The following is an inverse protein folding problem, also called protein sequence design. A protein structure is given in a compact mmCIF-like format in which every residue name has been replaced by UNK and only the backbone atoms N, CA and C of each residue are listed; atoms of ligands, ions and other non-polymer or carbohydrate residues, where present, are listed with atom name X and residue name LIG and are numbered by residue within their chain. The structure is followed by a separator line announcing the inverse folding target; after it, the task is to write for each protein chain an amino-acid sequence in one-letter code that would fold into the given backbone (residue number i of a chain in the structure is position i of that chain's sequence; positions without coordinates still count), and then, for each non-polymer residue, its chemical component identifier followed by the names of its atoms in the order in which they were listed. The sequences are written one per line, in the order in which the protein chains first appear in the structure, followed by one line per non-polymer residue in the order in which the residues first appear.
data_IF_692636334549
#
_entry.id   IF_692636334549
#
_cell.length_a   1.000
_cell.length_b   1.000
_cell.length_c   1.000
_cell.angle_alpha   90.00
_cell.angle_beta   90.00
_cell.angle_gamma   90.00
#
_symmetry.space_group_name_H-M   'P 1'
#
loop_
_entity.id
_entity.type
_entity.pdbx_description
1 polymer ?
#
# COMPACT_ATOMS: atom_id res chain seq x y z
N UNK A 1 28.91 22.89 -3.53
CA UNK A 1 27.31 22.26 -3.75
C UNK A 1 26.26 23.01 -2.71
N UNK A 2 25.46 23.25 -3.37
CA UNK A 2 24.44 24.42 -3.15
C UNK A 2 23.39 24.13 -1.84
N UNK A 3 23.08 24.98 -0.57
CA UNK A 3 22.76 25.06 0.44
C UNK A 3 20.90 25.02 -0.19
N UNK A 4 20.76 24.23 0.48
CA UNK A 4 18.97 23.19 0.39
C UNK A 4 17.95 24.31 0.90
N UNK A 5 17.47 24.72 -0.37
CA UNK A 5 16.61 26.35 -0.06
C UNK A 5 14.83 24.86 0.17
N UNK A 6 14.57 25.56 1.42
CA UNK A 6 13.69 24.56 2.03
C UNK A 6 12.29 25.10 2.10
N UNK A 7 11.37 24.61 1.52
CA UNK A 7 9.92 25.27 1.07
C UNK A 7 9.18 25.00 2.36
N UNK A 8 9.66 24.36 3.52
CA UNK A 8 8.88 24.63 4.60
C UNK A 8 9.90 24.08 5.94
N UNK A 9 9.97 25.03 6.78
CA UNK A 9 11.75 25.38 7.40
C UNK A 9 11.88 24.34 8.30
N UNK A 10 10.97 23.16 8.70
CA UNK A 10 11.19 21.93 9.88
C UNK A 10 10.82 20.55 9.19
N UNK A 11 10.44 20.70 8.04
CA UNK A 11 10.26 19.27 7.48
C UNK A 11 11.57 18.32 6.75
N UNK A 12 11.99 17.73 6.45
CA UNK A 12 12.43 16.86 5.85
C UNK A 12 11.89 16.04 4.62
N UNK A 13 12.79 16.20 3.25
CA UNK A 13 12.50 15.90 1.88
C UNK A 13 12.52 14.17 2.44
N UNK A 14 10.98 13.42 2.05
CA UNK A 14 11.09 11.99 2.11
C UNK A 14 12.04 11.17 1.52
N UNK A 15 12.29 11.73 0.07
CA UNK A 15 13.43 11.30 -1.01
C UNK A 15 14.95 10.90 -0.51
N UNK A 16 15.18 12.12 0.24
CA UNK A 16 16.45 11.84 0.91
C UNK A 16 16.76 11.33 2.25
N UNK A 17 15.46 11.10 2.97
CA UNK A 17 15.41 10.61 4.05
C UNK A 17 15.63 8.80 4.11
N UNK A 18 15.22 8.23 2.47
CA UNK A 18 15.29 7.07 2.11
C UNK A 18 16.87 7.22 1.92
N UNK A 19 17.17 7.93 0.82
CA UNK A 19 18.73 8.26 0.63
C UNK A 19 19.41 7.58 1.58
N UNK A 20 19.14 8.90 3.13
CA UNK A 20 20.23 8.76 4.30
C UNK A 20 19.66 6.90 4.80
N UNK A 21 18.49 6.68 4.97
CA UNK A 21 18.66 5.18 5.51
C UNK A 21 19.47 3.89 4.63
N UNK A 22 19.14 4.36 3.56
CA UNK A 22 19.76 3.39 2.39
C UNK A 22 21.75 3.09 2.73
N UNK A 23 22.09 4.55 2.67
CA UNK A 23 23.42 4.72 2.22
C UNK A 23 24.30 4.92 4.37
N UNK A 24 23.70 5.16 5.36
CA UNK A 24 24.25 5.70 6.17
C UNK A 24 23.42 4.49 7.56
N UNK A 25 22.49 3.93 7.47
CA UNK A 25 21.93 3.03 8.13
C UNK A 25 22.22 1.59 7.74
N UNK A 26 22.00 1.08 6.71
CA UNK A 26 22.22 0.11 6.11
C UNK A 26 23.84 -0.11 4.98
N UNK A 27 24.33 1.42 5.35
CA UNK A 27 25.99 0.85 4.68
C UNK A 27 25.82 0.62 3.31
N UNK A 28 25.12 0.97 2.58
CA UNK A 28 25.23 0.66 1.05
C UNK A 28 25.75 1.71 0.21
N UNK A 29 26.60 1.65 -0.90
CA UNK A 29 27.95 2.77 -1.07
C UNK A 29 26.80 3.47 -2.04
N UNK A 30 27.14 4.74 -2.81
CA UNK A 30 26.16 5.50 -3.23
C UNK A 30 25.87 4.82 -5.12
N UNK A 31 26.93 4.30 -5.37
CA UNK A 31 27.03 3.75 -6.76
C UNK A 31 25.88 2.71 -6.91
N UNK A 32 25.17 2.18 -5.90
CA UNK A 32 24.13 1.08 -5.97
C UNK A 32 22.92 2.09 -5.95
N UNK A 33 22.55 2.96 -5.48
CA UNK A 33 21.45 4.08 -6.02
C UNK A 33 21.69 4.91 -6.94
N UNK A 34 20.66 4.99 -8.11
CA UNK A 34 20.29 6.16 -8.75
C UNK A 34 19.78 7.27 -8.53
N UNK A 35 21.04 7.83 -8.33
CA UNK A 35 20.80 9.46 -8.10
C UNK A 35 19.62 10.69 -9.18
N UNK A 36 19.58 9.92 -9.81
CA UNK A 36 18.40 10.73 -11.07
C UNK A 36 16.68 10.52 -10.51
N UNK A 37 16.78 8.78 -10.42
CA UNK A 37 15.36 8.84 -9.94
C UNK A 37 14.88 9.55 -8.82
N UNK A 38 15.89 9.43 -7.61
CA UNK A 38 15.77 10.23 -6.03
C UNK A 38 15.88 11.72 -6.49
N UNK A 39 16.47 12.44 -7.34
CA UNK A 39 16.32 13.63 -7.79
C UNK A 39 14.85 14.04 -7.97
N UNK A 40 14.57 13.38 -9.29
CA UNK A 40 13.64 13.45 -9.42
C UNK A 40 12.14 13.37 -8.81
N UNK A 41 12.17 12.36 -7.57
CA UNK A 41 11.05 12.33 -7.28
C UNK A 41 11.00 13.07 -5.78
N UNK A 42 12.36 13.62 -5.40
CA UNK A 42 13.04 14.60 -4.55
C UNK A 42 11.93 16.17 -4.89
N UNK A 43 12.64 16.57 -6.19
CA UNK A 43 12.07 17.69 -6.91
C UNK A 43 10.50 17.71 -6.94
N UNK A 44 9.71 16.57 -7.31
CA UNK A 44 8.23 16.36 -7.44
C UNK A 44 7.66 16.72 -5.86
N UNK A 45 8.20 15.56 -4.77
CA UNK A 45 7.68 16.23 -3.15
C UNK A 45 7.38 17.42 -3.01
N UNK A 46 9.01 17.94 -3.19
CA UNK A 46 9.47 19.68 -2.76
C UNK A 46 8.31 20.61 -3.39
N UNK A 47 8.07 20.74 -4.81
CA UNK A 47 6.85 21.22 -5.49
C UNK A 47 5.22 20.34 -5.04
N UNK A 48 5.00 19.38 -4.39
CA UNK A 48 4.17 19.31 -3.87
C UNK A 48 3.57 19.76 -2.62
N UNK A 49 4.80 20.21 -1.98
CA UNK A 49 4.87 20.41 -0.31
C UNK A 49 4.60 19.64 0.58
N UNK A 50 5.68 17.77 -0.11
CA UNK A 50 5.18 17.18 0.89
C UNK A 50 6.75 17.08 1.57
N UNK A 51 6.48 17.39 3.00
CA UNK A 51 7.55 17.07 3.98
C UNK A 51 7.40 16.04 5.00
N UNK A 52 8.46 15.10 5.58
CA UNK A 52 8.06 14.00 6.61
C UNK A 52 8.92 14.61 7.93
N UNK A 53 8.83 14.43 9.27
CA UNK A 53 9.59 14.58 10.87
C UNK A 53 9.06 13.01 11.13
N UNK A 54 9.77 12.28 11.01
CA UNK A 54 10.27 10.99 11.50
C UNK A 54 11.41 10.99 12.64
N UNK A 55 11.10 10.84 13.85
CA UNK A 55 11.74 9.86 14.62
C UNK A 55 12.76 8.83 15.04
N UNK A 56 14.27 9.02 14.60
CA UNK A 56 14.96 7.34 14.29
C UNK A 56 15.30 6.57 15.71
N UNK A 57 14.66 5.74 15.66
CA UNK A 57 15.17 5.12 17.35
C UNK A 57 16.24 3.67 16.76
N UNK A 58 16.75 3.82 18.24
CA UNK A 58 17.71 2.92 16.92
C UNK A 58 17.64 1.00 17.31
N UNK A 59 16.25 0.91 17.97
CA UNK A 59 16.01 -0.32 18.25
C UNK A 59 15.26 -0.68 17.07
N UNK A 60 14.24 0.16 16.13
CA UNK A 60 13.54 -0.47 15.26
C UNK A 60 14.36 -0.57 13.95
N UNK A 61 13.79 -1.50 12.92
CA UNK A 61 14.54 -2.01 11.72
C UNK A 61 14.58 -1.00 11.14
N UNK A 62 15.39 -0.64 9.86
CA UNK A 62 15.60 0.33 8.85
C UNK A 62 14.52 0.31 7.99
N UNK A 63 13.89 -1.19 7.67
CA UNK A 63 13.27 -1.27 6.52
C UNK A 63 11.72 -0.85 6.85
N UNK A 64 11.35 -0.91 7.99
CA UNK A 64 10.56 -0.21 8.96
C UNK A 64 9.69 1.14 8.87
N UNK A 65 11.01 1.82 8.76
CA UNK A 65 10.78 3.61 8.38
C UNK A 65 10.69 3.46 7.24
N UNK A 66 11.55 2.89 6.10
CA UNK A 66 11.40 2.87 4.25
C UNK A 66 10.04 2.64 4.26
N UNK A 67 9.42 1.36 4.48
CA UNK A 67 7.98 1.25 4.36
C UNK A 67 7.02 2.27 4.82
N UNK A 68 7.36 2.61 5.75
CA UNK A 68 6.41 3.76 6.62
C UNK A 68 6.55 5.23 5.81
N UNK A 69 7.69 5.75 5.43
CA UNK A 69 7.97 6.80 4.46
C UNK A 69 7.19 6.31 2.76
N UNK A 70 7.57 5.63 2.72
CA UNK A 70 6.81 4.98 1.11
C UNK A 70 5.57 5.10 1.06
N UNK A 71 4.41 4.35 2.42
CA UNK A 71 3.59 4.28 2.05
C UNK A 71 2.87 5.93 2.58
N UNK A 72 3.82 6.92 3.21
CA UNK A 72 3.39 8.60 3.13
C UNK A 72 3.46 9.39 1.70
N UNK A 73 4.42 8.62 1.05
CA UNK A 73 4.74 9.26 -0.32
C UNK A 73 4.04 8.59 -1.56
N UNK A 74 3.55 7.74 -1.00
CA UNK A 74 3.23 6.42 -2.46
C UNK A 74 4.06 6.42 -3.23
N UNK A 75 5.44 6.14 -2.50
CA UNK A 75 6.45 5.86 -3.34
C UNK A 75 6.92 4.04 -3.55
N UNK A 76 7.44 3.72 -4.41
CA UNK A 76 7.80 2.37 -4.98
C UNK A 76 9.46 2.68 -4.82
N UNK A 77 10.12 1.71 -3.97
CA UNK A 77 11.47 1.33 -4.19
C UNK A 77 11.54 -0.26 -5.00
N UNK A 78 12.32 0.09 -5.71
CA UNK A 78 12.54 -1.15 -6.44
C UNK A 78 13.99 -1.08 -7.00
N UNK A 79 14.30 -2.42 -7.13
CA UNK A 79 16.09 -2.75 -7.63
C UNK A 79 15.85 -3.34 -9.64
N UNK A 80 16.40 -2.20 -10.10
CA UNK A 80 16.57 -2.79 -11.81
C UNK A 80 17.69 -3.28 -11.92
N UNK A 81 17.62 -3.65 -13.07
CA UNK A 81 18.45 -4.52 -13.78
C UNK A 81 19.80 -4.01 -14.39
N UNK A 82 19.92 -2.54 -13.39
CA UNK A 82 21.02 -1.68 -13.75
C UNK A 82 22.05 -2.58 -12.44
N UNK A 83 20.88 -3.11 -11.59
CA UNK A 83 22.12 -3.58 -10.03
C UNK A 83 21.42 -2.52 -8.98
N UNK A 84 20.75 -1.55 -9.51
CA UNK A 84 20.36 0.29 -8.15
C UNK A 84 19.36 -0.37 -8.20
N UNK A 85 19.44 1.08 -6.76
CA UNK A 85 17.73 0.80 -6.34
C UNK A 85 17.30 2.22 -7.00
N UNK A 86 15.84 2.02 -7.54
CA UNK A 86 15.32 3.17 -7.87
C UNK A 86 13.98 3.43 -7.04
N UNK A 87 13.65 4.77 -7.02
CA UNK A 87 12.84 5.35 -6.37
C UNK A 87 11.71 5.97 -7.24
N UNK A 88 10.76 5.42 -7.79
CA UNK A 88 9.36 6.05 -8.01
C UNK A 88 8.19 6.24 -7.37
N UNK A 89 7.72 7.35 -7.56
CA UNK A 89 6.17 7.70 -6.83
C UNK A 89 5.39 7.54 -8.13
N UNK A 90 4.25 6.83 -6.88
CA UNK A 90 2.82 6.80 -7.93
C UNK A 90 1.91 7.64 -8.22
N UNK A 91 1.64 8.80 -9.08
CA UNK A 91 1.27 9.68 -10.08
C UNK A 91 0.30 9.48 -11.56
N UNK A 92 -0.14 10.51 -11.71
CA UNK A 92 -0.95 10.59 -13.02
C UNK A 92 0.62 11.27 -13.70
N UNK A 93 1.69 10.87 -13.81
CA UNK A 93 2.62 11.38 -14.94
C UNK A 93 3.04 10.57 -15.81
N UNK A 94 2.15 9.61 -16.04
CA UNK A 94 1.74 9.22 -17.40
C UNK A 94 1.21 9.73 -18.08
N UNK A 95 1.24 9.62 -19.80
CA UNK A 95 0.86 10.45 -20.99
C UNK A 95 -0.67 8.97 -21.19
N UNK A 96 -1.61 9.66 -21.24
CA UNK A 96 -2.82 9.15 -21.35
C UNK A 96 -2.75 8.65 -22.61
N UNK A 97 -2.36 8.98 -23.49
CA UNK A 97 -2.32 8.79 -25.19
C UNK A 97 -1.05 7.49 -25.53
N UNK A 98 -0.07 7.58 -24.42
CA UNK A 98 0.96 6.42 -24.71
C UNK A 98 0.31 5.12 -24.47
N UNK A 99 -1.07 5.14 -22.98
CA UNK A 99 -1.49 4.04 -22.96
C UNK A 99 -1.41 2.50 -23.95
N UNK A 100 -1.18 1.67 -23.81
CA UNK A 100 -1.18 0.78 -24.72
C UNK A 100 -2.98 0.12 -24.92
N UNK A 101 -3.33 0.07 -25.77
CA UNK A 101 -4.97 0.24 -26.32
C UNK A 101 -5.40 -1.24 -26.20
N UNK A 102 -5.28 -1.87 -25.00
CA UNK A 102 -5.94 -3.45 -25.09
C UNK A 102 -7.19 -3.53 -25.92
N UNK A 103 -7.08 -4.04 -27.06
CA UNK A 103 -8.38 -3.76 -28.11
C UNK A 103 -8.35 -5.49 -28.53
N UNK A 104 -9.57 -5.54 -29.03
CA UNK A 104 -9.98 -7.03 -29.24
C UNK A 104 -8.50 -8.02 -30.13
N UNK A 105 -8.06 -7.02 -30.90
CA UNK A 105 -6.74 -8.12 -31.91
C UNK A 105 -5.70 -8.07 -30.64
N UNK A 106 -5.33 -7.39 -29.72
CA UNK A 106 -4.28 -7.63 -28.55
C UNK A 106 -5.16 -9.17 -27.57
N UNK A 107 -5.81 -9.61 -27.89
CA UNK A 107 -6.25 -10.76 -27.28
C UNK A 107 -6.16 -12.07 -28.52
N UNK A 108 -4.89 -12.97 -27.84
CA UNK A 108 -4.51 -14.06 -28.73
C UNK A 108 -5.50 -15.02 -28.19
N UNK A 109 -5.66 -15.19 -27.04
CA UNK A 109 -6.85 -16.47 -26.64
C UNK A 109 -7.87 -15.93 -26.26
N UNK A 110 -9.24 -16.56 -26.22
CA UNK A 110 -10.64 -16.33 -25.61
C UNK A 110 -10.60 -16.38 -24.35
N UNK A 111 -10.98 -15.12 -23.97
CA UNK A 111 -11.09 -15.38 -22.36
C UNK A 111 -11.92 -16.33 -21.65
N UNK A 112 -11.11 -17.08 -21.21
CA UNK A 112 -11.91 -17.92 -20.08
C UNK A 112 -12.33 -18.03 -19.26
N UNK A 113 -13.96 -17.50 -19.18
CA UNK A 113 -14.66 -17.58 -17.91
C UNK A 113 -14.61 -18.77 -16.75
N UNK A 114 -13.72 -19.20 -16.13
CA UNK A 114 -13.85 -19.67 -14.97
C UNK A 114 -14.90 -19.34 -13.81
N UNK A 115 -16.20 -20.39 -13.95
CA UNK A 115 -16.46 -20.43 -12.69
C UNK A 115 -15.76 -21.11 -11.56
N UNK A 116 -15.58 -20.35 -10.58
CA UNK A 116 -15.33 -21.35 -9.17
C UNK A 116 -16.06 -22.47 -9.08
N UNK A 117 -15.38 -23.65 -9.03
CA UNK A 117 -15.88 -24.78 -8.77
C UNK A 117 -17.00 -24.55 -7.20
N UNK A 118 -17.84 -26.14 -6.86
CA UNK A 118 -18.71 -25.45 -6.09
C UNK A 118 -17.47 -25.88 -4.29
N UNK A 119 -16.72 -26.59 -5.00
CA UNK A 119 -15.50 -26.88 -3.30
C UNK A 119 -14.81 -26.02 -2.55
N UNK A 120 -14.45 -24.61 -3.62
CA UNK A 120 -14.17 -23.37 -3.46
C UNK A 120 -15.60 -22.47 -3.15
N UNK A 121 -16.66 -22.87 -2.89
CA UNK A 121 -17.41 -21.84 -2.48
C UNK A 121 -17.20 -22.28 -1.06
N UNK A 122 -16.57 -21.26 -0.24
CA UNK A 122 -16.94 -20.81 1.35
C UNK A 122 -17.97 -20.58 1.71
N UNK A 123 -18.83 -22.02 2.53
CA UNK A 123 -19.64 -22.42 2.95
C UNK A 123 -19.74 -21.17 5.03
N UNK A 124 -18.78 -20.77 5.37
CA UNK A 124 -18.58 -20.55 5.91
C UNK A 124 -17.40 -19.44 6.63
N UNK A 125 -18.08 -18.25 7.37
CA UNK A 125 -16.79 -16.92 7.16
C UNK A 125 -16.67 -16.79 8.86
N UNK A 126 -15.69 -17.25 9.56
CA UNK A 126 -15.31 -17.00 11.26
C UNK A 126 -14.91 -16.10 11.31
N UNK A 127 -15.46 -14.69 11.49
CA UNK A 127 -15.18 -13.55 11.77
C UNK A 127 -14.91 -13.16 13.47
N UNK A 128 -13.65 -12.69 13.46
CA UNK A 128 -12.73 -12.59 15.33
C UNK A 128 -12.62 -10.75 14.75
N UNK A 129 -14.10 -10.68 15.81
CA UNK A 129 -13.57 -8.99 15.70
C UNK A 129 -14.07 -8.48 17.54
N UNK A 130 -13.25 -7.46 17.79
CA UNK A 130 -12.93 -6.85 19.30
C UNK A 130 -14.02 -5.89 19.52
N UNK A 131 -14.79 -5.53 20.70
CA UNK A 131 -15.66 -5.05 20.66
C UNK A 131 -14.63 -3.63 21.15
N UNK A 132 -15.13 -2.45 20.36
CA UNK A 132 -14.18 -1.53 20.82
C UNK A 132 -14.37 -0.72 22.44
N UNK A 133 -15.53 -0.97 22.79
CA UNK A 133 -16.24 -0.47 24.63
C UNK A 133 -15.63 -1.47 25.33
N UNK A 134 -15.14 -2.46 25.61
CA UNK A 134 -14.61 -3.32 26.64
C UNK A 134 -13.17 -3.30 26.27
N UNK A 135 -12.64 -2.76 27.10
CA UNK A 135 -11.10 -3.04 27.46
C UNK A 135 -10.73 -4.20 28.31
N UNK A 136 -11.21 -5.49 27.89
CA UNK A 136 -11.04 -6.64 28.20
C UNK A 136 -11.13 -7.77 27.06
N UNK A 137 -10.07 -8.29 26.86
CA UNK A 137 -9.86 -9.66 26.05
C UNK A 137 -10.74 -10.57 26.08
N UNK A 138 -11.62 -10.46 25.30
CA UNK A 138 -13.10 -11.09 25.20
C UNK A 138 -13.51 -11.69 24.31
N UNK A 139 -12.75 -12.90 23.75
CA UNK A 139 -12.91 -13.40 22.03
C UNK A 139 -14.44 -14.08 22.25
N UNK A 140 -14.92 -13.17 21.57
CA UNK A 140 -16.40 -14.39 21.15
C UNK A 140 -16.17 -14.33 19.67
N UNK A 141 -16.30 -16.22 19.71
CA UNK A 141 -16.60 -15.97 18.35
C UNK A 141 -18.36 -16.26 18.21
N UNK A 142 -18.64 -15.98 17.25
CA UNK A 142 -19.80 -16.11 16.59
C UNK A 142 -19.83 -16.96 15.12
N UNK A 143 -20.92 -18.03 15.03
CA UNK A 143 -20.58 -18.82 14.05
C UNK A 143 -22.35 -17.80 12.78
N UNK A 144 -22.05 -17.47 11.86
CA UNK A 144 -22.88 -17.54 11.15
C UNK A 144 -22.69 -18.31 9.97
N UNK A 145 -23.85 -19.29 9.95
CA UNK A 145 -23.17 -20.37 8.50
C UNK A 145 -24.78 -19.33 7.42
N UNK A 146 -23.81 -18.71 6.44
CA UNK A 146 -25.06 -18.27 5.21
C UNK A 146 -24.16 -19.17 4.00
N UNK A 147 -25.22 -19.96 2.84
CA UNK A 147 -24.70 -20.24 2.08
C UNK A 147 -25.13 -19.20 1.22
N UNK A 148 -23.45 -18.75 0.94
CA UNK A 148 -23.13 -18.01 -0.37
C UNK A 148 -23.47 -18.51 -2.03
N UNK A 149 -24.58 -18.11 -2.85
CA UNK A 149 -25.02 -18.85 -3.69
C UNK A 149 -24.54 -17.91 -4.35
N UNK A 150 -23.36 -19.00 -5.81
CA UNK A 150 -22.66 -17.71 -7.42
C UNK A 150 -23.68 -16.94 -7.58
N UNK A 151 -23.28 -15.46 -7.42
CA UNK A 151 -23.95 -14.33 -8.30
C UNK A 151 -24.56 -13.41 -7.44
N UNK A 152 -24.57 -13.95 -6.35
CA UNK A 152 -25.63 -12.62 -5.13
C UNK A 152 -24.55 -10.99 -5.24
N UNK A 153 -25.83 -10.31 -5.35
CA UNK A 153 -24.89 -8.88 -5.13
C UNK A 153 -24.51 -8.56 -3.69
N UNK A 154 -23.21 -8.35 -3.80
CA UNK A 154 -22.45 -7.87 -2.63
C UNK A 154 -23.21 -7.52 -1.30
N UNK A 155 -23.86 -6.53 -1.38
CA UNK A 155 -25.23 -5.18 -0.96
C UNK A 155 -26.12 -5.37 -0.06
N UNK A 156 -26.97 -6.95 -0.50
CA UNK A 156 -27.67 -7.38 0.58
C UNK A 156 -27.50 -8.21 1.87
N UNK A 157 -26.01 -9.15 1.89
CA UNK A 157 -25.53 -9.79 2.70
C UNK A 157 -25.04 -8.49 4.21
N UNK A 158 -24.86 -7.66 3.82
CA UNK A 158 -24.76 -6.22 5.08
C UNK A 158 -25.42 -6.64 5.96
N UNK A 159 -26.65 -6.10 5.15
CA UNK A 159 -28.21 -6.13 6.05
C UNK A 159 -28.20 -6.64 7.05
N UNK A 160 -28.91 -7.92 6.36
CA UNK A 160 -29.24 -8.75 7.48
C UNK A 160 -27.93 -9.63 8.59
N UNK A 161 -26.93 -9.16 8.29
CA UNK A 161 -25.93 -9.59 9.22
C UNK A 161 -26.11 -8.31 10.31
N UNK A 162 -26.19 -7.05 9.69
CA UNK A 162 -26.21 -5.42 10.54
C UNK A 162 -27.45 -5.87 11.11
N UNK A 163 -28.79 -6.25 10.75
CA UNK A 163 -30.00 -6.33 11.65
C UNK A 163 -30.19 -7.63 12.31
N UNK A 164 -29.36 -8.85 12.17
CA UNK A 164 -29.30 -9.47 13.37
C UNK A 164 -27.74 -9.37 14.85
N UNK A 165 -26.69 -8.43 13.95
CA UNK A 165 -26.18 -7.92 15.41
C UNK A 165 -26.95 -6.63 16.28
N UNK A 166 -28.19 -5.71 15.35
CA UNK A 166 -28.88 -5.02 16.13
C UNK A 166 -30.29 -5.55 17.53
N UNK A 167 -30.23 -6.61 16.62
CA UNK A 167 -31.37 -7.57 17.29
C UNK A 167 -31.74 -8.09 18.70
N UNK A 168 -30.23 -8.47 19.28
CA UNK A 168 -29.54 -8.61 20.04
C UNK A 168 -30.15 -9.44 21.07
N UNK A 169 -29.56 -10.75 20.95
CA UNK A 169 -30.11 -12.38 21.45
C UNK A 169 -30.10 -11.97 23.07
N UNK A 170 -31.17 -12.49 23.30
CA UNK A 170 -32.16 -12.12 25.67
C UNK A 170 -30.70 -12.79 25.94
#
# INVERSE_FOLDING_TARGET
MAVGTIANTFDYNPAHAIWHILNTMLGLPTSRMDSTSFLAAATTLYNEDRGISILFSKQDKAIDYIASILNHINGILYYGDDAKFHLILIRDDYIVGDLPIIGAAAITDEPKVVRGAWNTTENQVKVQYSQRLLYIDTRITQEAIEVLRPGAPFGRITQEAIEVLRKGIP
#
